data_IF_533831109328
#
_entry.id   IF_533831109328
#
_cell.length_a   1.000
_cell.length_b   1.000
_cell.length_c   1.000
_cell.angle_alpha   90.00
_cell.angle_beta   90.00
_cell.angle_gamma   90.00
#
_symmetry.space_group_name_H-M   'P 1'
#
loop_
_entity.id
_entity.type
_entity.pdbx_description
1 polymer ?
#
# COMPACT_ATOMS: atom_id res chain seq x y z
N UNK A 1 5.43 14.86 12.46
CA UNK A 1 6.03 13.35 12.38
C UNK A 1 7.77 13.89 12.21
N UNK A 2 8.32 14.07 13.42
CA UNK A 2 10.02 14.16 12.92
C UNK A 2 10.52 12.87 12.67
N UNK A 3 11.50 12.86 11.33
CA UNK A 3 12.10 11.92 11.39
C UNK A 3 13.35 11.94 11.70
N UNK A 4 14.25 10.95 12.01
CA UNK A 4 15.55 10.92 12.88
C UNK A 4 16.52 11.44 11.65
N UNK A 5 17.32 12.05 11.94
CA UNK A 5 18.47 12.68 11.08
C UNK A 5 18.84 11.46 10.13
N UNK A 6 19.61 10.23 10.89
CA UNK A 6 19.75 9.55 10.40
C UNK A 6 19.09 8.86 9.26
N UNK A 7 17.88 8.25 9.30
CA UNK A 7 17.20 7.84 8.57
C UNK A 7 17.11 8.20 7.31
N UNK A 8 16.79 7.43 6.55
CA UNK A 8 16.87 8.01 4.79
C UNK A 8 15.74 7.41 4.58
N UNK A 9 14.79 7.87 3.60
CA UNK A 9 13.09 8.46 3.35
C UNK A 9 13.00 7.52 1.39
N UNK A 10 12.53 6.64 1.50
CA UNK A 10 12.26 6.29 0.09
C UNK A 10 10.84 6.36 -0.49
N UNK A 11 10.81 6.86 -1.40
CA UNK A 11 9.15 7.54 -2.06
C UNK A 11 9.01 6.15 -3.01
N UNK A 12 7.56 5.50 -3.10
CA UNK A 12 7.34 4.22 -4.05
C UNK A 12 6.74 5.35 -4.96
N UNK A 13 7.22 4.56 -6.42
CA UNK A 13 6.25 4.95 -7.68
C UNK A 13 5.45 3.56 -7.66
N UNK A 14 4.32 3.68 -8.21
CA UNK A 14 3.30 2.47 -8.95
C UNK A 14 4.21 1.59 -9.02
N UNK A 15 3.68 0.18 -8.61
CA UNK A 15 4.86 -0.82 -8.81
C UNK A 15 5.99 -1.06 -8.25
N UNK A 16 6.58 -0.10 -7.57
CA UNK A 16 7.84 -0.64 -6.91
C UNK A 16 7.35 -1.09 -5.04
N UNK A 17 8.44 -1.65 -4.44
CA UNK A 17 8.26 -2.22 -3.70
C UNK A 17 9.69 -2.02 -2.75
N UNK A 18 10.18 -1.88 -1.11
CA UNK A 18 11.21 -1.56 -0.69
C UNK A 18 11.10 -2.47 0.58
N UNK A 19 12.53 -2.86 0.60
CA UNK A 19 12.63 -3.82 2.37
C UNK A 19 13.66 -3.36 2.70
N UNK A 20 13.65 -3.09 4.20
CA UNK A 20 14.98 -2.21 5.22
C UNK A 20 14.96 -2.54 6.59
N UNK A 21 15.66 -1.87 7.30
CA UNK A 21 16.00 -1.78 8.44
C UNK A 21 15.35 -0.60 9.16
N UNK A 22 15.55 -0.45 10.78
CA UNK A 22 15.21 0.70 11.37
C UNK A 22 15.54 2.09 10.93
N UNK A 23 16.44 1.98 9.95
CA UNK A 23 17.14 3.40 9.16
C UNK A 23 16.72 3.77 8.11
N UNK A 24 15.04 3.10 7.85
CA UNK A 24 14.06 3.23 6.80
C UNK A 24 12.81 3.77 7.02
N UNK A 25 12.07 5.01 6.63
CA UNK A 25 11.14 5.52 6.41
C UNK A 25 10.82 5.71 4.98
N UNK A 26 9.10 4.62 4.57
CA UNK A 26 9.28 5.06 3.18
C UNK A 26 7.51 5.26 2.82
N UNK A 27 7.44 5.62 1.76
CA UNK A 27 6.25 6.72 1.64
C UNK A 27 5.63 6.36 -0.07
N UNK A 28 4.18 6.67 0.10
CA UNK A 28 3.90 6.67 -1.37
C UNK A 28 2.78 7.74 -0.91
N UNK A 29 1.57 7.38 -2.56
CA UNK A 29 0.75 8.41 -2.52
C UNK A 29 -0.55 7.71 -3.80
N UNK A 30 -1.87 7.21 -2.74
CA UNK A 30 -2.58 6.16 -3.00
C UNK A 30 -3.77 6.95 -3.89
N UNK A 31 -4.19 6.33 -5.08
CA UNK A 31 -5.63 6.53 -5.17
C UNK A 31 -6.07 5.19 -5.08
N UNK A 32 -6.54 4.56 -6.55
CA UNK A 32 -7.08 3.20 -6.76
C UNK A 32 -5.94 1.90 -6.62
N UNK A 33 -4.89 2.28 -6.31
CA UNK A 33 -3.78 1.64 -5.70
C UNK A 33 -3.71 0.83 -4.38
N UNK A 34 -3.15 -0.42 -4.15
CA UNK A 34 -3.12 -0.41 -2.53
C UNK A 34 -1.89 -0.58 -2.28
N UNK A 35 -1.32 -0.58 -1.08
CA UNK A 35 0.04 -0.69 -0.38
C UNK A 35 -0.31 -1.92 1.00
N UNK A 36 0.41 -2.48 0.82
CA UNK A 36 0.66 -3.65 2.05
C UNK A 36 2.10 -2.93 2.56
N UNK A 37 1.86 -3.05 4.04
CA UNK A 37 3.37 -2.74 5.18
C UNK A 37 3.67 -4.57 5.71
N UNK A 38 4.76 -4.45 5.97
CA UNK A 38 5.54 -6.07 6.94
C UNK A 38 5.79 -5.16 7.29
N UNK A 39 5.58 -5.46 8.91
CA UNK A 39 6.61 -5.10 9.98
C UNK A 39 7.29 -6.03 10.61
N UNK A 40 8.66 -6.15 11.48
CA UNK A 40 8.85 -7.19 12.20
C UNK A 40 9.04 -6.79 13.40
N UNK A 41 8.56 -6.48 14.73
CA UNK A 41 8.74 -5.82 15.79
C UNK A 41 9.96 -5.89 16.64
N UNK A 42 10.19 -6.93 16.90
CA UNK A 42 11.92 -7.26 17.36
C UNK A 42 12.45 -7.07 16.60
N UNK A 43 12.83 -7.02 15.03
CA UNK A 43 14.10 -7.07 14.02
C UNK A 43 14.23 -5.52 13.77
N UNK A 44 12.82 -4.85 13.97
CA UNK A 44 12.61 -3.49 13.10
C UNK A 44 13.45 -3.30 11.69
N UNK A 45 12.53 -4.44 11.05
CA UNK A 45 12.94 -4.64 9.54
C UNK A 45 11.31 -4.47 9.12
N UNK A 46 11.05 -4.57 7.88
CA UNK A 46 9.62 -4.34 7.13
C UNK A 46 9.98 -3.87 5.74
N UNK A 47 9.15 -3.76 5.35
CA UNK A 47 8.37 -3.52 3.60
C UNK A 47 7.45 -2.87 3.04
N UNK A 48 7.25 -2.12 2.33
CA UNK A 48 6.31 -1.77 1.75
C UNK A 48 6.31 -1.96 0.34
N UNK A 49 4.61 -2.15 -0.57
CA UNK A 49 4.97 -1.92 -1.80
C UNK A 49 3.63 -1.38 -2.29
N UNK A 50 3.51 -0.50 -3.73
CA UNK A 50 2.56 0.35 -3.98
C UNK A 50 1.92 -0.60 -5.44
N UNK A 51 1.31 -1.79 -4.94
CA UNK A 51 1.04 -2.38 -6.53
C UNK A 51 -0.49 -1.82 -6.93
N UNK A 52 -0.73 -1.58 -8.39
CA UNK A 52 -1.84 -1.22 -9.20
C UNK A 52 -2.80 -1.93 -9.51
N UNK A 53 -3.16 -3.27 -9.69
CA UNK A 53 -3.41 -4.57 -10.44
C UNK A 53 -3.45 -5.76 -9.49
N UNK A 54 -4.76 -6.18 -9.63
CA UNK A 54 -5.14 -7.37 -8.80
C UNK A 54 -3.96 -8.56 -9.17
N UNK A 55 -3.77 -8.98 -10.15
CA UNK A 55 -2.97 -9.88 -10.90
C UNK A 55 -2.61 -9.78 -12.38
N UNK A 56 -1.99 -10.19 -12.79
CA UNK A 56 -1.20 -10.32 -14.67
C UNK A 56 -2.36 -11.55 -14.95
N UNK A 57 -2.71 -11.05 -16.05
CA UNK A 57 -3.55 -11.91 -16.63
C UNK A 57 -2.75 -12.87 -17.34
N UNK A 58 -3.07 -14.39 -17.84
CA UNK A 58 -2.50 -15.47 -18.20
C UNK A 58 -1.61 -15.21 -19.19
N UNK A 59 -2.59 -14.73 -20.63
CA UNK A 59 -2.16 -13.94 -21.56
C UNK A 59 -0.78 -13.16 -21.78
N UNK A 60 -0.57 -12.24 -20.70
CA UNK A 60 0.62 -11.25 -20.63
C UNK A 60 1.63 -11.91 -19.71
N UNK A 61 1.35 -13.13 -19.30
CA UNK A 61 2.41 -13.53 -18.89
C UNK A 61 2.90 -15.22 -20.23
N UNK A 62 3.19 -14.29 -20.97
CA UNK A 62 3.91 -14.64 -21.88
C UNK A 62 5.29 -15.95 -21.49
N UNK A 63 5.10 -16.51 -22.41
CA UNK A 63 6.10 -18.08 -22.07
C UNK A 63 7.46 -17.68 -21.38
N UNK A 64 7.83 -16.38 -21.40
CA UNK A 64 9.28 -15.71 -20.91
C UNK A 64 10.07 -15.15 -19.55
N UNK A 65 8.61 -14.37 -19.32
CA UNK A 65 8.78 -13.71 -18.47
C UNK A 65 9.04 -13.99 -16.99
N UNK A 66 10.41 -14.07 -16.86
CA UNK A 66 11.19 -14.89 -16.26
C UNK A 66 11.26 -13.35 -14.42
N UNK A 67 10.88 -12.86 -14.26
CA UNK A 67 10.60 -11.86 -13.69
C UNK A 67 9.43 -11.37 -12.99
N UNK A 68 8.99 -11.02 -11.20
CA UNK A 68 7.91 -10.76 -11.21
C UNK A 68 7.74 -9.30 -10.97
N UNK A 69 6.48 -8.72 -11.16
CA UNK A 69 6.13 -7.55 -11.23
C UNK A 69 5.43 -7.18 -10.04
N UNK A 70 6.04 -5.68 -9.51
CA UNK A 70 5.55 -5.43 -8.00
C UNK A 70 4.48 -4.60 -8.93
N UNK A 71 3.52 -4.09 -9.93
CA UNK A 71 2.38 -3.81 -10.34
C UNK A 71 1.48 -4.65 -10.28
N UNK A 72 1.01 -6.16 -9.76
CA UNK A 72 0.75 -6.74 -9.59
C UNK A 72 0.68 -7.34 -8.44
N UNK A 73 -0.43 -7.65 -7.32
CA UNK A 73 -0.57 -7.73 -6.43
C UNK A 73 -0.60 -8.83 -5.78
N UNK A 74 -0.42 -10.21 -6.46
CA UNK A 74 0.39 -11.54 -6.11
C UNK A 74 1.98 -11.35 -6.42
N UNK A 75 2.03 -10.85 -7.47
CA UNK A 75 3.68 -10.98 -7.52
C UNK A 75 4.25 -9.63 -6.50
N UNK A 76 3.51 -8.48 -6.33
CA UNK A 76 4.40 -7.91 -5.06
C UNK A 76 4.53 -8.53 -4.04
N UNK A 77 3.32 -9.64 -3.30
CA UNK A 77 3.44 -9.88 -2.41
C UNK A 77 4.28 -11.27 -2.18
N UNK A 78 4.55 -11.67 -3.34
CA UNK A 78 5.52 -12.99 -3.66
C UNK A 78 7.04 -12.10 -3.48
N UNK A 79 7.42 -10.79 -4.32
CA UNK A 79 8.38 -10.44 -4.36
C UNK A 79 9.27 -10.14 -2.58
N UNK A 80 7.50 -9.44 -1.97
CA UNK A 80 8.33 -9.34 0.00
C UNK A 80 8.29 -10.25 0.24
N UNK A 81 7.78 -11.43 0.39
CA UNK A 81 7.82 -12.79 1.04
C UNK A 81 9.27 -13.46 0.66
N UNK A 82 10.12 -13.36 -0.35
CA UNK A 82 11.15 -13.71 -0.54
C UNK A 82 12.44 -12.76 0.19
N UNK A 83 11.96 -11.12 0.55
CA UNK A 83 12.79 -10.57 1.28
C UNK A 83 12.99 -11.12 2.71
N UNK A 84 11.17 -11.43 3.35
CA UNK A 84 11.01 -11.94 4.44
C UNK A 84 11.64 -13.27 4.67
N UNK A 85 12.00 -14.11 3.58
CA UNK A 85 12.47 -15.36 3.82
C UNK A 85 14.51 -15.08 3.84
N UNK A 86 14.62 -14.59 2.91
CA UNK A 86 16.01 -13.52 3.26
C UNK A 86 16.65 -13.12 4.29
N UNK A 87 15.42 -12.64 5.27
CA UNK A 87 15.83 -12.03 6.61
C UNK A 87 15.68 -12.88 7.47
N UNK A 88 15.30 -14.01 7.67
CA UNK A 88 15.19 -15.56 8.07
C UNK A 88 14.50 -15.62 9.30
N UNK A 89 13.98 -14.75 9.17
CA UNK A 89 12.59 -14.44 10.37
C UNK A 89 11.19 -15.32 9.88
N UNK A 90 10.38 -15.99 10.70
CA UNK A 90 8.87 -16.76 10.32
C UNK A 90 7.86 -15.31 10.19
N UNK A 91 7.44 -15.76 8.78
CA UNK A 91 6.36 -14.76 8.61
C UNK A 91 5.42 -14.24 8.72
N UNK A 92 5.18 -14.91 10.67
CA UNK A 92 3.72 -15.27 11.69
C UNK A 92 4.30 -14.05 12.42
N UNK A 93 5.39 -13.50 12.23
CA UNK A 93 6.16 -12.67 13.36
C UNK A 93 6.13 -11.02 12.95
N UNK A 94 5.41 -11.16 11.65
CA UNK A 94 5.11 -9.80 10.75
C UNK A 94 3.96 -8.89 10.83
N UNK A 95 3.94 -8.60 11.28
CA UNK A 95 2.64 -7.42 11.33
C UNK A 95 2.65 -6.72 10.01
N UNK A 96 1.09 -7.11 9.27
CA UNK A 96 0.68 -6.50 8.10
C UNK A 96 -0.30 -5.50 8.45
N UNK A 97 -0.09 -4.28 7.39
CA UNK A 97 -1.69 -3.19 7.92
C UNK A 97 -1.72 -3.07 5.81
N UNK A 98 -3.30 -2.35 5.77
CA UNK A 98 -3.27 -2.56 4.24
C UNK A 98 -3.95 -0.81 3.99
N UNK A 99 -3.12 -0.21 3.33
CA UNK A 99 -4.19 1.09 2.67
C UNK A 99 -4.18 1.09 0.84
N UNK A 100 -5.34 2.02 0.73
CA UNK A 100 -5.26 2.45 -0.32
C UNK A 100 -6.80 1.74 -0.86
N UNK A 101 -7.06 1.70 -2.23
CA UNK A 101 -7.83 1.36 -2.81
C UNK A 101 -9.38 2.25 -2.80
N UNK A 102 -8.65 3.29 -3.03
CA UNK A 102 -9.97 4.58 -3.53
C UNK A 102 -10.22 4.93 -4.27
N UNK A 103 -12.11 5.06 -4.37
CA UNK A 103 -12.12 6.10 -5.59
C UNK A 103 -11.75 7.49 -6.05
N UNK A 104 -11.11 7.26 -7.24
CA UNK A 104 -10.88 8.68 -7.77
C UNK A 104 -12.05 9.19 -8.90
N UNK A 105 -13.13 8.49 -9.23
CA UNK A 105 -13.99 9.15 -9.99
C UNK A 105 -15.51 8.67 -9.57
N UNK A 106 -15.83 9.50 -8.67
CA UNK A 106 -16.98 8.90 -7.50
C UNK A 106 -18.65 8.99 -8.42
N UNK A 107 -18.23 10.19 -9.32
CA UNK A 107 -19.58 10.36 -10.67
C UNK A 107 -19.21 9.74 -11.86
N UNK A 108 -18.61 8.79 -12.16
CA UNK A 108 -18.76 8.02 -13.39
C UNK A 108 -19.14 6.94 -13.09
N UNK A 109 -20.32 6.58 -13.16
CA UNK A 109 -21.29 4.85 -13.18
C UNK A 109 -19.77 4.19 -14.35
N UNK A 110 -18.78 3.48 -13.93
CA UNK A 110 -17.83 2.88 -14.32
C UNK A 110 -18.27 1.90 -15.08
N UNK A 111 -18.52 1.32 -15.92
CA UNK A 111 -18.91 -0.37 -16.54
C UNK A 111 -18.01 -1.51 -16.41
N UNK A 112 -16.68 -0.75 -15.91
CA UNK A 112 -14.94 -2.12 -15.79
C UNK A 112 -15.09 -2.08 -14.43
N UNK A 113 -15.72 -2.00 -13.55
CA UNK A 113 -15.58 -2.22 -11.94
C UNK A 113 -14.14 -1.46 -11.46
N UNK A 114 -14.87 -0.69 -10.76
CA UNK A 114 -13.97 -0.28 -9.82
C UNK A 114 -12.59 -0.82 -9.03
N UNK A 115 -11.40 -0.65 -9.77
CA UNK A 115 -10.24 -1.09 -9.89
C UNK A 115 -9.66 -1.34 -8.27
N UNK A 116 -10.09 -0.13 -7.53
CA UNK A 116 -9.72 -0.18 -5.83
C UNK A 116 -10.40 -1.03 -5.47
N UNK A 117 -11.99 -1.50 -5.24
CA UNK A 117 -12.60 -2.62 -5.15
C UNK A 117 -11.99 -3.56 -4.96
N UNK A 118 -11.61 -4.16 -6.46
CA UNK A 118 -10.90 -5.51 -6.80
C UNK A 118 -9.71 -5.54 -6.44
N UNK A 119 -8.61 -4.19 -6.16
CA UNK A 119 -7.33 -4.24 -5.51
C UNK A 119 -7.31 -4.57 -4.20
N UNK A 120 -8.52 -3.86 -3.09
CA UNK A 120 -8.63 -4.32 -2.06
C UNK A 120 -9.32 -5.57 -1.77
N UNK A 121 -10.10 -6.17 -2.50
CA UNK A 121 -10.41 -7.47 -2.16
C UNK A 121 -9.18 -8.69 -2.67
N UNK A 122 -8.20 -8.53 -3.71
CA UNK A 122 -7.05 -9.06 -3.48
C UNK A 122 -6.47 -9.04 -2.67
N UNK A 123 -5.91 -7.85 -1.73
CA UNK A 123 -5.13 -7.75 -0.83
C UNK A 123 -5.55 -8.51 0.50
N UNK A 124 -6.94 -8.60 0.71
CA UNK A 124 -7.61 -8.95 1.79
C UNK A 124 -7.11 -10.66 1.35
N UNK A 125 -7.65 -11.10 -0.02
CA UNK A 125 -7.64 -12.34 -0.07
C UNK A 125 -5.47 -13.14 0.11
N UNK A 126 -4.84 -12.62 -0.24
CA UNK A 126 -3.54 -12.67 -0.08
C UNK A 126 -3.17 -12.42 1.19
N UNK A 127 -3.56 -11.44 1.88
CA UNK A 127 -3.46 -11.49 3.53
C UNK A 127 -3.96 -13.14 3.89
N UNK A 128 -5.16 -13.38 3.81
CA UNK A 128 -5.60 -14.46 4.60
C UNK A 128 -4.71 -16.21 3.80
N UNK A 129 -4.99 -16.31 2.29
CA UNK A 129 -4.43 -16.84 1.95
C UNK A 129 -2.35 -17.62 2.45
N UNK A 130 -1.74 -16.51 2.81
CA UNK A 130 -0.51 -16.58 3.11
C UNK A 130 -0.49 -16.54 4.93
N UNK A 131 -1.46 -16.31 5.35
CA UNK A 131 -1.58 -16.87 6.87
C UNK A 131 -0.85 -15.40 7.79
N UNK A 132 -0.73 -14.36 7.38
CA UNK A 132 -0.58 -13.15 7.97
C UNK A 132 -0.93 -12.22 9.20
N UNK A 133 -1.16 -11.81 9.62
CA UNK A 133 -1.35 -11.06 10.90
C UNK A 133 -1.36 -9.75 10.70
N UNK A 134 -2.55 -9.50 9.82
CA UNK A 134 -3.29 -7.91 9.34
C UNK A 134 -3.92 -7.36 11.13
N UNK A 135 -3.25 -6.11 11.15
CA UNK A 135 -3.21 -5.23 12.06
C UNK A 135 -4.07 -4.29 12.26
N UNK A 136 -3.91 -3.36 11.03
CA UNK A 136 -4.78 -2.67 10.41
C UNK A 136 -4.87 -2.64 9.38
N UNK A 137 -5.78 -1.77 8.52
CA UNK A 137 -6.44 -1.53 7.39
C UNK A 137 -7.07 -0.08 7.43
N UNK A 138 -6.71 1.09 6.53
CA UNK A 138 -7.62 2.16 5.97
C UNK A 138 -7.37 2.02 4.27
N UNK A 139 -9.17 1.14 3.98
CA UNK A 139 -9.10 1.37 2.33
C UNK A 139 -10.31 1.29 1.90
N UNK A 140 -10.64 1.69 0.71
CA UNK A 140 -11.87 2.20 0.28
C UNK A 140 -12.14 4.06 0.09
N UNK A 141 -13.24 4.05 0.41
CA UNK A 141 -13.54 5.41 0.19
C UNK A 141 -13.21 5.93 -1.05
N UNK A 142 -13.80 7.20 -1.26
CA UNK A 142 -13.35 8.13 -2.44
C UNK A 142 -11.75 9.46 -2.06
N UNK A 143 -11.47 8.94 -3.07
CA UNK A 143 -10.17 10.36 -3.08
C UNK A 143 -8.45 9.28 -2.88
N UNK A 144 -7.73 9.96 -2.65
CA UNK A 144 -6.53 9.59 -2.50
C UNK A 144 -6.22 9.66 -1.10
N UNK A 145 -4.55 8.76 -0.64
CA UNK A 145 -4.08 8.73 0.60
C UNK A 145 -2.60 8.98 0.26
N UNK A 146 -1.75 9.89 1.30
CA UNK A 146 -0.39 9.92 1.44
C UNK A 146 0.24 9.13 2.78
N UNK A 147 0.31 7.92 2.68
CA UNK A 147 1.08 6.95 3.58
C UNK A 147 2.22 7.08 3.36
N UNK A 148 2.95 6.97 4.76
CA UNK A 148 4.26 7.22 5.10
C UNK A 148 4.50 5.53 6.57
N UNK A 149 5.43 5.05 6.21
CA UNK A 149 5.66 3.98 7.33
C UNK A 149 6.81 4.25 7.20
N UNK A 150 7.22 4.08 9.14
CA UNK A 150 8.38 4.71 9.83
C UNK A 150 9.08 2.97 10.60
N UNK A 151 9.66 2.25 9.58
CA UNK A 151 10.09 1.04 9.83
C UNK A 151 11.02 1.41 11.53
N UNK A 152 11.39 2.02 11.78
CA UNK A 152 12.14 1.56 13.57
C UNK A 152 11.05 1.67 14.47
N UNK A 153 9.68 2.39 13.97
CA UNK A 153 8.31 2.18 15.07
C UNK A 153 7.21 1.11 14.45
N UNK A 154 7.08 0.94 13.31
CA UNK A 154 6.23 0.43 12.61
C UNK A 154 4.72 1.39 12.42
N UNK A 155 5.01 2.32 13.01
CA UNK A 155 4.14 3.41 12.85
C UNK A 155 3.54 3.40 11.42
N UNK A 156 2.62 3.63 10.83
CA UNK A 156 2.03 4.24 9.88
C UNK A 156 0.97 5.27 9.89
N UNK A 157 1.51 6.57 8.86
CA UNK A 157 0.73 7.70 9.25
C UNK A 157 -0.05 7.81 7.71
N UNK A 158 -1.02 8.24 7.42
CA UNK A 158 -2.32 7.96 6.71
C UNK A 158 -2.94 9.70 6.76
N UNK A 159 -2.83 10.03 5.50
CA UNK A 159 -3.62 11.59 5.35
C UNK A 159 -4.49 11.20 4.62
N UNK A 160 -5.62 11.01 4.62
CA UNK A 160 -6.81 10.75 4.00
C UNK A 160 -7.04 12.31 3.02
N UNK A 161 -7.32 12.41 1.50
CA UNK A 161 -7.47 13.74 1.12
C UNK A 161 -9.27 12.94 0.05
N UNK A 162 -10.28 13.34 0.69
CA UNK A 162 -11.26 12.79 0.16
C UNK A 162 -11.71 13.85 -0.79
N UNK A 163 -12.52 13.35 -2.12
CA UNK A 163 -12.84 13.62 -2.99
C UNK A 163 -14.16 14.24 -2.65
N UNK A 164 -14.73 15.89 -2.28
CA UNK A 164 -16.22 16.15 -2.47
C UNK A 164 -16.61 16.68 -3.69
N UNK A 165 -17.62 16.43 -3.29
CA UNK A 165 -18.60 16.48 -4.82
C UNK A 165 -19.19 18.12 -5.37
N UNK A 166 -18.34 18.46 -4.57
CA UNK A 166 -18.44 20.29 -4.50
C UNK A 166 -17.13 20.72 -5.66
N UNK A 167 -16.29 19.44 -5.49
CA UNK A 167 -14.83 20.51 -5.95
C UNK A 167 -15.07 20.00 -7.63
N UNK A 168 -16.35 19.53 -7.71
CA UNK A 168 -16.63 18.92 -9.56
C UNK A 168 -16.96 19.99 -10.29
N UNK A 169 -17.78 20.69 -9.50
CA UNK A 169 -18.94 21.59 -9.89
C UNK A 169 -18.46 23.15 -9.91
N UNK A 170 -16.96 23.38 -9.42
CA UNK A 170 -16.38 24.63 -10.19
C UNK A 170 -15.31 25.04 -8.94
N UNK A 171 -14.21 25.25 -9.37
CA UNK A 171 -12.87 25.72 -8.74
C UNK A 171 -13.79 27.08 -8.29
N UNK A 172 -14.09 27.17 -6.71
CA UNK A 172 -14.42 28.16 -6.05
C UNK A 172 -14.49 27.68 -4.38
N UNK A 173 -13.82 27.63 -3.85
CA UNK A 173 -13.60 27.89 -2.17
C UNK A 173 -13.00 27.07 -1.36
N UNK A 174 -11.63 26.56 -0.76
CA UNK A 174 -10.95 25.88 -0.13
C UNK A 174 -11.39 25.50 1.25
N UNK A 175 -11.93 24.71 1.74
CA UNK A 175 -12.02 23.98 3.04
C UNK A 175 -11.99 22.67 3.34
N UNK A 176 -10.56 22.22 3.30
CA UNK A 176 -9.58 21.11 2.93
C UNK A 176 -10.09 20.42 4.47
N UNK A 177 -10.83 20.01 5.27
CA UNK A 177 -10.98 18.74 5.86
C UNK A 177 -10.27 17.94 5.65
N UNK A 178 -8.90 17.95 6.26
CA UNK A 178 -7.98 16.67 5.87
C UNK A 178 -8.04 16.19 7.53
N UNK A 179 -8.03 14.78 7.46
CA UNK A 179 -8.14 13.45 8.43
C UNK A 179 -6.70 12.70 8.58
N UNK A 180 -6.34 13.58 9.46
CA UNK A 180 -4.88 12.24 9.87
C UNK A 180 -4.99 11.37 10.51
N UNK A 181 -4.95 10.47 10.58
CA UNK A 181 -4.80 9.27 11.18
C UNK A 181 -3.48 8.38 11.53
N UNK A 182 -3.22 7.74 12.42
CA UNK A 182 -2.06 7.28 13.31
C UNK A 182 -2.26 5.71 13.13
N UNK A 183 -1.42 4.61 12.65
CA UNK A 183 -1.64 3.36 13.14
C UNK A 183 -0.47 2.57 13.29
N UNK A 184 -0.44 2.30 14.87
CA UNK A 184 0.30 1.73 15.56
C UNK A 184 0.78 0.60 15.22
#
# INVERSE_FOLDING_TARGET
MRKPPHVIEIFLQPGELYFGDRNTRIRTVLGSCVSLTFWHPTLLIGGMCHYMLPNRSHEKRGAGALSLDGRYADEAIEILMNEIRTAGAPHGEYQVKLFGGGNMFPDRSNPVGNIGIKNVEIARQLVLRHGFNCVAEHLGGDGHRNVIFDIWSGHVWVKHAAITRSQMAGMENSDRRMQCAEFA
#
